data_IF_069793866546
#
_entry.id   IF_069793866546
#
_cell.length_a   1.000
_cell.length_b   1.000
_cell.length_c   1.000
_cell.angle_alpha   90.00
_cell.angle_beta   90.00
_cell.angle_gamma   90.00
#
_symmetry.space_group_name_H-M   'P 1'
#
loop_
_entity.id
_entity.type
_entity.pdbx_description
1 polymer ?
#
# COMPACT_ATOMS: atom_id res chain seq x y z
N UNK A 1 -0.36 -2.81 -18.75
CA UNK A 1 -1.23 -2.21 -17.64
C UNK A 1 -0.93 -2.25 -16.76
N UNK A 2 -1.10 -0.44 -15.88
CA UNK A 2 -0.77 -0.51 -14.65
C UNK A 2 -1.68 0.01 -13.56
N UNK A 3 -2.12 -0.39 -12.57
CA UNK A 3 -3.17 -0.05 -11.54
C UNK A 3 -2.41 0.05 -10.40
N UNK A 4 -2.81 1.44 -9.96
CA UNK A 4 -2.44 1.66 -8.35
C UNK A 4 -3.71 1.71 -7.58
N UNK A 5 -3.31 1.42 -6.79
CA UNK A 5 -3.96 1.13 -5.68
C UNK A 5 -3.68 1.33 -4.05
N UNK A 6 -4.83 1.34 -3.13
CA UNK A 6 -4.84 2.25 -1.91
C UNK A 6 -4.58 1.18 -1.23
N UNK A 7 -4.72 1.55 0.76
CA UNK A 7 -4.38 0.20 1.49
C UNK A 7 -6.08 0.61 2.09
N UNK A 8 -5.91 -0.53 2.88
CA UNK A 8 -7.17 -0.72 3.62
C UNK A 8 -6.77 -1.15 4.90
N UNK A 9 -7.57 -0.59 6.13
CA UNK A 9 -6.91 -1.38 7.28
C UNK A 9 -7.33 -2.91 7.42
N UNK A 10 -6.21 -3.58 7.01
CA UNK A 10 -6.41 -5.45 6.83
C UNK A 10 -5.73 -5.43 8.59
N UNK A 11 -4.73 -4.85 8.82
CA UNK A 11 -4.12 -5.35 9.89
C UNK A 11 -4.88 -5.59 11.45
N UNK A 12 -5.90 -4.04 11.75
CA UNK A 12 -7.12 -3.66 12.51
C UNK A 12 -7.95 -4.35 12.35
N UNK A 13 -8.39 -5.37 11.24
CA UNK A 13 -10.10 -5.74 10.65
C UNK A 13 -10.18 -6.77 11.53
N UNK A 14 -11.25 -7.45 11.89
CA UNK A 14 -11.75 -8.42 12.69
C UNK A 14 -11.49 -9.70 11.48
N UNK A 15 -11.42 -11.02 11.98
CA UNK A 15 -11.11 -11.95 11.72
C UNK A 15 -12.25 -12.27 10.78
N UNK A 16 -13.37 -12.52 10.62
CA UNK A 16 -14.07 -12.44 9.82
C UNK A 16 -13.90 -11.77 8.16
N UNK A 17 -13.80 -10.08 8.43
CA UNK A 17 -13.65 -9.25 7.64
C UNK A 17 -11.87 -9.79 6.93
N UNK A 18 -11.02 -9.97 7.75
CA UNK A 18 -9.62 -10.63 7.12
C UNK A 18 -9.95 -12.29 6.03
N UNK A 19 -10.95 -12.61 6.55
CA UNK A 19 -11.56 -14.24 6.13
C UNK A 19 -12.13 -13.68 4.24
N UNK A 20 -12.89 -12.85 4.68
CA UNK A 20 -13.36 -12.25 3.27
C UNK A 20 -12.25 -11.42 2.56
N UNK A 21 -11.53 -10.64 2.81
CA UNK A 21 -10.32 -10.19 2.46
C UNK A 21 -9.43 -11.03 1.28
N UNK A 22 -9.30 -12.10 1.76
CA UNK A 22 -8.45 -13.41 1.88
C UNK A 22 -8.97 -13.86 0.67
N UNK A 23 -10.13 -14.37 0.92
CA UNK A 23 -10.73 -15.16 0.02
C UNK A 23 -11.13 -14.34 -1.49
N UNK A 24 -11.70 -12.77 -1.68
CA UNK A 24 -10.93 -11.97 -2.67
C UNK A 24 -10.02 -11.74 -3.21
N UNK A 25 -8.83 -12.33 -2.43
CA UNK A 25 -7.28 -12.16 -3.22
C UNK A 25 -7.51 -13.06 -3.94
N UNK A 26 -7.58 -14.05 -3.04
CA UNK A 26 -7.97 -15.61 -3.81
C UNK A 26 -8.86 -15.47 -5.28
N UNK A 27 -9.73 -15.47 -5.09
CA UNK A 27 -10.68 -15.22 -6.73
C UNK A 27 -9.96 -14.20 -7.57
N UNK A 28 -9.30 -13.12 -7.12
CA UNK A 28 -8.61 -12.29 -8.47
C UNK A 28 -7.35 -12.48 -8.33
N UNK A 29 -6.47 -13.69 -7.99
CA UNK A 29 -5.57 -14.47 -8.80
C UNK A 29 -5.98 -15.46 -9.79
N UNK A 30 -6.52 -16.24 -9.10
CA UNK A 30 -7.62 -16.77 -9.76
C UNK A 30 -8.30 -16.78 -11.03
N UNK A 31 -8.19 -15.51 -11.19
CA UNK A 31 -9.14 -14.18 -12.25
C UNK A 31 -7.72 -14.71 -13.54
N UNK A 32 -7.20 -14.54 -13.59
CA UNK A 32 -5.51 -14.49 -13.99
C UNK A 32 -5.02 -15.85 -15.02
N UNK A 33 -4.95 -15.97 -16.10
CA UNK A 33 -5.14 -17.07 -17.03
C UNK A 33 -3.45 -17.58 -16.94
N UNK A 34 -3.05 -18.20 -17.68
CA UNK A 34 -1.50 -18.43 -17.52
C UNK A 34 -0.87 -17.57 -18.64
N UNK A 35 -1.39 -16.98 -19.33
CA UNK A 35 -1.13 -16.33 -20.32
C UNK A 35 -0.50 -14.66 -20.21
N UNK A 36 -0.95 -14.59 -18.79
CA UNK A 36 -0.62 -13.10 -18.23
C UNK A 36 0.23 -12.95 -17.08
N UNK A 37 0.79 -12.22 -17.05
CA UNK A 37 2.04 -12.36 -16.43
C UNK A 37 1.75 -10.90 -15.17
N UNK A 38 1.66 -11.20 -13.95
CA UNK A 38 1.06 -10.40 -12.74
C UNK A 38 2.78 -9.85 -12.34
N UNK A 39 2.70 -8.83 -11.80
CA UNK A 39 4.03 -8.27 -10.64
C UNK A 39 2.96 -7.52 -9.99
N UNK A 40 3.12 -7.90 -8.86
CA UNK A 40 2.62 -6.76 -7.62
C UNK A 40 3.56 -5.69 -6.92
N UNK A 41 3.58 -4.97 -6.95
CA UNK A 41 4.99 -3.93 -6.92
C UNK A 41 4.90 -3.00 -5.42
N UNK A 42 5.16 -3.21 -4.35
CA UNK A 42 5.27 -2.38 -3.06
C UNK A 42 6.47 -0.90 -3.06
N UNK A 43 6.30 -0.09 -3.21
CA UNK A 43 7.34 0.61 -2.96
C UNK A 43 7.31 1.88 -1.96
N UNK A 44 8.02 1.44 -0.78
CA UNK A 44 8.33 2.52 0.10
C UNK A 44 9.49 3.78 -0.25
N UNK A 45 9.50 5.00 -0.23
CA UNK A 45 10.31 5.71 -0.79
C UNK A 45 10.34 6.91 0.01
N UNK A 46 11.09 7.35 0.75
CA UNK A 46 11.20 8.91 1.61
C UNK A 46 10.37 10.14 0.23
N UNK A 47 9.49 10.68 0.90
CA UNK A 47 9.08 11.73 0.81
C UNK A 47 9.72 13.07 0.32
N UNK A 48 9.60 14.03 -0.62
CA UNK A 48 10.29 15.48 -0.49
C UNK A 48 10.14 16.02 0.53
N UNK A 49 10.89 16.04 1.36
CA UNK A 49 10.93 17.16 2.60
C UNK A 49 10.67 18.15 2.45
N UNK A 50 10.67 19.13 1.63
CA UNK A 50 10.57 20.07 1.01
C UNK A 50 8.53 20.48 0.93
N UNK A 51 8.15 19.55 -0.29
CA UNK A 51 6.91 19.04 -0.83
C UNK A 51 6.29 19.04 0.42
N UNK A 52 6.73 17.95 1.67
CA UNK A 52 5.83 17.37 2.78
C UNK A 52 6.16 18.56 3.59
N UNK A 53 6.86 19.27 3.78
CA UNK A 53 7.23 20.69 4.78
C UNK A 53 5.84 21.67 3.71
N UNK A 54 6.06 22.13 3.20
CA UNK A 54 4.83 23.10 2.60
C UNK A 54 3.54 22.28 2.87
N UNK A 55 3.06 21.13 2.05
CA UNK A 55 1.99 20.26 2.76
C UNK A 55 1.22 20.71 3.78
N UNK A 56 2.00 21.19 4.96
CA UNK A 56 1.66 20.63 6.49
C UNK A 56 1.80 22.76 7.00
N UNK A 57 2.12 23.26 5.99
CA UNK A 57 2.51 24.94 6.17
C UNK A 57 1.35 25.64 6.00
N UNK A 58 0.55 26.32 7.19
CA UNK A 58 -0.87 27.26 6.97
C UNK A 58 -0.29 28.75 6.11
N UNK A 59 -0.70 29.23 5.59
CA UNK A 59 -0.84 30.22 4.93
C UNK A 59 -1.11 31.20 5.87
N UNK A 60 -0.24 32.33 6.07
CA UNK A 60 -1.22 33.51 6.77
C UNK A 60 -2.01 34.05 6.09
N UNK A 61 -3.31 34.62 6.33
CA UNK A 61 -4.50 35.39 6.22
C UNK A 61 -4.08 36.79 6.50
N UNK A 62 -3.15 37.11 6.47
CA UNK A 62 -3.56 38.61 7.11
C UNK A 62 -4.29 39.45 8.11
N UNK A 63 -4.36 38.52 9.05
CA UNK A 63 -5.35 38.69 9.94
C UNK A 63 -4.56 38.52 11.71
N UNK A 64 -5.43 38.84 12.56
CA UNK A 64 -4.70 39.09 13.73
C UNK A 64 -4.27 37.35 14.34
N UNK A 65 -4.50 36.60 13.49
CA UNK A 65 -4.10 35.44 13.99
C UNK A 65 -3.17 34.58 13.32
N UNK A 66 -2.18 35.37 12.42
CA UNK A 66 -1.59 34.85 11.56
C UNK A 66 0.16 34.44 12.62
N UNK A 67 0.37 35.07 13.93
CA UNK A 67 1.08 34.28 14.71
C UNK A 67 0.72 33.25 15.66
N UNK A 68 -0.81 32.79 15.34
CA UNK A 68 -1.27 31.18 16.25
C UNK A 68 -0.79 30.54 14.67
N UNK A 69 -1.05 31.01 13.82
CA UNK A 69 -1.14 30.09 12.52
C UNK A 69 0.34 29.41 12.33
N UNK A 70 1.57 30.42 12.37
CA UNK A 70 3.03 30.31 12.31
C UNK A 70 3.37 29.23 13.30
N UNK A 71 3.21 29.72 14.99
CA UNK A 71 3.10 28.52 15.89
C UNK A 71 3.09 27.32 15.62
N UNK A 72 1.60 27.02 15.02
CA UNK A 72 1.05 25.46 14.86
C UNK A 72 1.45 24.88 13.61
N UNK A 73 2.07 25.69 12.71
CA UNK A 73 3.17 25.06 11.85
C UNK A 73 4.18 24.89 12.22
N UNK A 74 4.84 25.16 13.14
CA UNK A 74 6.04 24.92 13.93
C UNK A 74 5.71 24.00 14.50
N UNK A 75 4.49 23.37 15.28
CA UNK A 75 4.25 22.49 16.00
C UNK A 75 3.72 22.06 15.22
N UNK A 76 3.17 21.00 13.96
CA UNK A 76 3.34 19.96 13.11
C UNK A 76 4.68 20.27 12.67
N UNK A 77 5.52 20.76 12.36
CA UNK A 77 7.06 20.70 11.84
C UNK A 77 7.58 20.03 13.11
N UNK A 78 7.91 20.21 14.34
CA UNK A 78 8.04 19.28 14.83
C UNK A 78 7.35 17.95 15.32
N UNK A 79 6.44 17.39 15.12
CA UNK A 79 5.80 16.51 15.31
C UNK A 79 5.61 15.35 13.71
N UNK A 80 5.62 16.07 12.42
CA UNK A 80 6.46 15.24 11.35
C UNK A 80 8.17 15.01 11.94
N UNK A 81 9.06 15.68 12.65
CA UNK A 81 10.41 15.16 12.85
C UNK A 81 10.25 13.98 13.71
N UNK A 82 9.23 14.15 14.69
CA UNK A 82 8.95 12.86 15.54
C UNK A 82 8.75 11.65 15.33
N UNK A 83 7.78 11.08 13.78
CA UNK A 83 7.19 10.18 13.16
C UNK A 83 8.17 9.71 12.37
N UNK A 84 7.62 8.39 11.75
CA UNK A 84 8.42 7.69 10.75
C UNK A 84 8.20 9.17 9.52
N UNK A 85 7.57 10.05 9.42
CA UNK A 85 7.47 10.95 8.42
C UNK A 85 8.60 11.11 7.28
N UNK A 86 8.17 10.53 6.29
CA UNK A 86 8.73 10.68 4.90
C UNK A 86 9.12 9.61 4.23
N UNK A 87 8.10 8.23 4.54
CA UNK A 87 7.95 7.29 3.73
C UNK A 87 6.46 7.17 3.16
N UNK A 88 6.83 7.01 1.65
CA UNK A 88 5.11 7.33 1.42
C UNK A 88 5.31 6.03 0.44
N UNK A 89 4.49 5.14 1.11
CA UNK A 89 3.80 3.53 0.25
C UNK A 89 2.91 3.84 -0.86
N UNK A 90 3.39 3.20 -1.62
CA UNK A 90 3.00 3.47 -2.82
C UNK A 90 2.92 1.72 -3.19
N UNK A 91 1.48 1.54 -4.16
CA UNK A 91 0.92 -0.06 -4.33
C UNK A 91 0.99 0.14 -5.81
N UNK A 92 1.34 -1.05 -7.02
CA UNK A 92 0.73 -1.30 -7.93
C UNK A 92 0.83 -2.78 -8.84
N UNK A 93 -0.20 -3.18 -9.27
CA UNK A 93 -0.38 -4.39 -9.70
C UNK A 93 -0.27 -3.46 -11.23
N UNK A 94 0.78 -4.44 -11.85
CA UNK A 94 1.46 -4.94 -13.30
C UNK A 94 1.21 -5.59 -13.93
N UNK A 95 0.51 -5.48 -15.11
CA UNK A 95 -0.39 -6.93 -15.52
C UNK A 95 0.36 -7.04 -17.40
N UNK A 96 0.99 -7.99 -17.89
CA UNK A 96 1.48 -8.31 -19.36
C UNK A 96 0.68 -9.25 -20.00
N UNK A 97 0.49 -9.11 -21.16
CA UNK A 97 -0.08 -10.29 -21.99
C UNK A 97 0.54 -10.61 -23.00
N UNK A 98 0.61 -11.29 -23.66
CA UNK A 98 1.50 -11.86 -25.46
C UNK A 98 0.02 -11.80 -26.10
N UNK A 99 0.19 -11.19 -27.52
CA UNK A 99 -0.47 -11.21 -28.58
C UNK A 99 0.03 -10.62 -29.77
N UNK A 100 -0.81 -10.73 -30.52
CA UNK A 100 -0.05 -10.89 -32.01
C UNK A 100 -0.02 -9.10 -32.95
N UNK A 101 -0.90 -8.44 -31.91
CA UNK A 101 -0.48 -7.08 -32.64
C UNK A 101 -1.26 -6.27 -31.49
N UNK A 102 -0.87 -5.31 -31.43
CA UNK A 102 -2.08 -3.80 -30.64
C UNK A 102 -2.98 -3.82 -30.25
N UNK A 103 -3.91 -4.32 -31.41
CA UNK A 103 -5.54 -4.10 -31.51
C UNK A 103 -5.92 -5.36 -30.25
N UNK A 104 -5.52 -6.52 -30.91
CA UNK A 104 -6.28 -7.84 -29.77
C UNK A 104 -5.15 -7.23 -28.25
N UNK A 105 -3.98 -6.95 -27.93
CA UNK A 105 -3.40 -6.62 -26.99
C UNK A 105 -4.46 -5.84 -26.15
N UNK A 106 -4.78 -4.90 -26.53
CA UNK A 106 -5.61 -3.54 -26.26
C UNK A 106 -6.88 -4.03 -25.79
N UNK A 107 -7.69 -4.80 -26.55
CA UNK A 107 -8.49 -5.47 -25.98
C UNK A 107 -9.12 -6.28 -25.14
N UNK A 108 -7.75 -7.31 -24.70
CA UNK A 108 -7.25 -8.20 -23.85
C UNK A 108 -6.99 -7.44 -22.45
N UNK A 109 -6.24 -6.52 -22.85
CA UNK A 109 -5.41 -5.82 -21.85
C UNK A 109 -6.67 -5.23 -21.13
N UNK A 110 -7.56 -4.47 -21.77
CA UNK A 110 -8.82 -3.10 -21.00
C UNK A 110 -9.75 -4.41 -20.24
N UNK A 111 -10.20 -5.96 -20.89
CA UNK A 111 -11.02 -6.77 -20.15
C UNK A 111 -10.09 -7.06 -18.71
N UNK A 112 -9.26 -7.19 -18.65
CA UNK A 112 -8.07 -7.79 -17.40
C UNK A 112 -8.52 -6.33 -16.50
N UNK A 113 -8.31 -5.48 -16.86
CA UNK A 113 -8.38 -3.81 -16.38
C UNK A 113 -9.62 -3.86 -15.66
N UNK A 114 -10.48 -4.29 -16.33
CA UNK A 114 -12.10 -4.24 -15.66
C UNK A 114 -12.65 -4.96 -14.82
N UNK A 115 -11.66 -6.07 -14.64
CA UNK A 115 -12.21 -7.36 -14.19
C UNK A 115 -11.39 -7.41 -12.86
N UNK A 116 -10.31 -6.96 -13.18
CA UNK A 116 -9.02 -6.72 -11.54
C UNK A 116 -9.79 -5.49 -11.04
N UNK A 117 -10.19 -3.98 -11.60
CA UNK A 117 -11.19 -3.16 -10.80
C UNK A 117 -11.64 -3.55 -10.52
N UNK A 118 -12.58 -4.65 -10.70
CA UNK A 118 -14.02 -5.10 -10.00
C UNK A 118 -13.56 -5.41 -8.88
N UNK A 119 -12.70 -6.49 -8.88
CA UNK A 119 -11.76 -7.24 -7.43
C UNK A 119 -11.26 -6.07 -6.79
N UNK A 120 -10.86 -5.33 -6.40
CA UNK A 120 -10.12 -4.29 -5.58
C UNK A 120 -11.52 -3.60 -5.14
N UNK A 121 -12.58 -3.60 -5.58
CA UNK A 121 -13.84 -2.85 -5.50
C UNK A 121 -14.76 -3.48 -4.01
N UNK A 122 -14.56 -4.81 -4.76
CA UNK A 122 -14.93 -5.84 -3.68
C UNK A 122 -13.96 -6.32 -2.56
N UNK A 123 -12.99 -6.22 -2.88
CA UNK A 123 -12.00 -6.08 -1.43
C UNK A 123 -11.95 -4.60 -0.11
N UNK A 124 -12.37 -3.67 -1.26
CA UNK A 124 -12.74 -2.59 -0.58
C UNK A 124 -11.88 -1.51 -0.54
N UNK A 125 -10.41 -1.52 -1.72
CA UNK A 125 -9.36 -0.94 -2.13
C UNK A 125 -9.67 -0.21 -2.87
N UNK A 126 -9.32 1.22 -2.77
CA UNK A 126 -9.71 2.44 -4.15
C UNK A 126 -8.82 2.18 -4.78
N UNK A 127 -8.76 1.99 -6.32
CA UNK A 127 -7.67 2.02 -7.50
C UNK A 127 -8.06 2.39 -8.60
N UNK A 128 -6.97 2.66 -9.26
CA UNK A 128 -6.96 3.61 -10.58
C UNK A 128 -5.93 3.02 -11.82
N UNK A 129 -6.41 3.48 -13.09
CA UNK A 129 -5.42 3.14 -14.10
C UNK A 129 -4.26 4.19 -14.61
N UNK A 130 -3.21 3.68 -14.34
CA UNK A 130 -2.56 4.61 -14.62
C UNK A 130 -2.21 4.90 -16.09
N UNK A 131 -2.53 6.62 -16.56
CA UNK A 131 -2.07 6.89 -17.72
C UNK A 131 -0.40 6.71 -18.13
N UNK A 132 0.07 6.98 -19.30
CA UNK A 132 0.96 7.08 -19.97
C UNK A 132 2.19 7.97 -18.80
N UNK A 133 1.89 9.25 -18.75
CA UNK A 133 2.53 10.55 -17.75
C UNK A 133 2.76 10.11 -16.10
N UNK A 134 1.57 8.96 -15.70
CA UNK A 134 1.74 9.01 -14.35
C UNK A 134 2.66 7.52 -14.31
N UNK A 135 2.59 6.42 -15.10
CA UNK A 135 3.45 5.45 -15.39
C UNK A 135 5.49 6.04 -15.79
N UNK A 136 5.63 7.05 -16.30
CA UNK A 136 7.04 7.89 -16.43
C UNK A 136 7.09 8.36 -14.93
N UNK A 137 6.07 9.03 -14.09
CA UNK A 137 6.32 9.38 -13.02
C UNK A 137 6.86 8.80 -11.94
N UNK A 138 5.94 7.35 -11.59
CA UNK A 138 6.51 6.37 -11.17
C UNK A 138 7.75 6.02 -11.53
N UNK A 139 8.30 5.58 -13.04
CA UNK A 139 9.56 5.16 -12.95
C UNK A 139 10.66 6.08 -12.74
N UNK A 140 10.37 7.13 -13.08
CA UNK A 140 11.07 8.41 -12.75
C UNK A 140 11.22 8.82 -10.90
N UNK A 141 10.32 8.22 -10.03
CA UNK A 141 10.75 8.45 -8.26
C UNK A 141 11.47 7.20 -8.32
N UNK A 142 11.56 5.58 -8.80
CA UNK A 142 12.18 4.81 -8.84
C UNK A 142 13.97 4.71 -8.97
N UNK A 143 13.96 5.67 -9.81
CA UNK A 143 15.28 5.95 -10.47
C UNK A 143 16.16 7.38 -9.86
N UNK A 144 15.34 8.03 -9.68
CA UNK A 144 15.33 9.32 -8.19
C UNK A 144 15.05 9.70 -7.33
N UNK A 145 15.47 8.27 -6.41
CA UNK A 145 14.87 8.54 -4.78
C UNK A 145 15.01 9.23 -3.92
N UNK A 146 16.07 10.55 -4.62
CA UNK A 146 16.18 11.75 -3.95
C UNK A 146 15.09 12.64 -3.86
N UNK A 147 14.04 12.67 -4.74
CA UNK A 147 12.91 12.82 -4.77
C UNK A 147 12.80 14.18 -5.66
N UNK A 148 13.62 14.27 -6.72
CA UNK A 148 13.83 14.83 -7.72
C UNK A 148 12.37 15.04 -8.31
N UNK A 149 11.60 16.10 -9.19
CA UNK A 149 11.02 16.76 -8.98
C UNK A 149 10.51 15.91 -11.15
N UNK A 150 9.62 15.54 -10.97
CA UNK A 150 9.11 14.82 -12.33
C UNK A 150 8.21 16.11 -13.48
N UNK A 151 9.69 16.36 -14.36
CA UNK A 151 8.86 17.53 -15.19
C UNK A 151 9.03 16.96 -16.58
N UNK A 152 7.84 16.43 -17.32
CA UNK A 152 7.41 16.30 -17.93
C UNK A 152 6.34 16.82 -19.16
N UNK A 153 5.90 17.14 -20.46
CA UNK A 153 5.03 16.85 -21.38
C UNK A 153 5.36 16.64 -22.11
N UNK A 154 3.89 16.16 -23.16
CA UNK A 154 4.46 14.68 -24.54
C UNK A 154 4.70 16.00 -25.08
N UNK A 155 4.20 17.25 -25.45
CA UNK A 155 4.47 18.06 -26.76
C UNK A 155 5.82 18.55 -26.58
N UNK A 156 6.77 18.27 -25.62
CA UNK A 156 8.29 18.84 -25.42
C UNK A 156 9.36 17.40 -26.57
N UNK A 157 8.82 16.09 -26.68
CA UNK A 157 9.04 15.06 -27.46
C UNK A 157 9.38 15.56 -29.04
N UNK A 158 8.71 15.90 -29.71
CA UNK A 158 8.70 16.44 -31.08
C UNK A 158 9.85 17.59 -31.31
N UNK A 159 9.71 18.47 -30.42
CA UNK A 159 10.23 19.77 -31.06
C UNK A 159 11.93 19.38 -30.14
N UNK A 160 11.94 18.54 -29.12
CA UNK A 160 13.36 18.31 -28.49
C UNK A 160 14.43 17.52 -29.30
N UNK A 161 13.53 16.34 -30.32
CA UNK A 161 14.19 15.19 -30.22
C UNK A 161 14.73 14.43 -29.65
N UNK A 162 14.22 14.03 -28.55
CA UNK A 162 14.01 13.41 -26.47
C UNK A 162 13.38 12.40 -26.91
N UNK A 163 13.97 11.22 -26.20
CA UNK A 163 12.60 10.11 -26.34
C UNK A 163 11.78 10.37 -24.56
N UNK A 164 10.94 9.37 -23.88
CA UNK A 164 10.70 9.36 -22.99
C UNK A 164 11.87 8.79 -22.04
N UNK A 165 12.79 7.67 -22.30
CA UNK A 165 13.84 7.91 -21.15
C UNK A 165 14.74 8.48 -20.92
N UNK A 166 14.78 9.74 -21.82
CA UNK A 166 16.08 10.38 -21.22
C UNK A 166 15.29 11.95 -19.98
N UNK A 167 13.87 11.49 -20.05
CA UNK A 167 12.91 12.19 -18.63
C UNK A 167 13.18 11.51 -17.53
N UNK A 168 13.54 10.13 -17.86
CA UNK A 168 13.46 9.08 -16.29
C UNK A 168 14.66 8.39 -16.02
N UNK A 169 15.72 8.41 -17.19
CA UNK A 169 16.79 7.96 -16.61
C UNK A 169 17.70 8.48 -15.67
N UNK A 170 18.38 7.72 -14.98
CA UNK A 170 19.05 8.80 -13.89
C UNK A 170 20.65 9.01 -14.57
N UNK A 171 20.91 10.01 -14.01
CA UNK A 171 22.13 10.68 -14.30
C UNK A 171 23.63 9.30 -14.91
N UNK A 172 23.90 8.29 -13.93
CA UNK A 172 24.22 7.19 -14.79
C UNK A 172 23.84 5.33 -14.16
N UNK A 173 24.21 4.47 -14.78
CA UNK A 173 24.22 3.04 -14.45
C UNK A 173 25.47 2.71 -14.41
N UNK A 174 25.80 2.08 -13.23
CA UNK A 174 27.26 1.16 -12.82
C UNK A 174 27.09 -0.13 -12.23
N UNK A 175 27.47 -1.37 -13.30
CA UNK A 175 27.24 -2.37 -12.97
C UNK A 175 28.83 -2.91 -13.02
N UNK A 176 29.47 -2.83 -12.17
CA UNK A 176 30.43 -3.20 -12.35
C UNK A 176 31.24 -4.52 -10.69
N UNK A 177 30.44 -4.19 -9.80
CA UNK A 177 30.31 -5.17 -9.05
C UNK A 177 29.55 -6.04 -9.12
N UNK A 178 29.61 -7.61 -8.46
CA UNK A 178 28.96 -8.76 -8.83
C UNK A 178 27.61 -8.69 -7.91
N UNK A 179 27.56 -7.67 -6.85
CA UNK A 179 26.66 -7.81 -5.71
C UNK A 179 25.89 -6.75 -5.43
N UNK A 180 26.20 -5.49 -6.13
CA UNK A 180 25.52 -4.50 -6.23
C UNK A 180 25.47 -3.30 -7.66
N UNK A 181 24.96 -2.58 -7.75
CA UNK A 181 24.95 -1.65 -8.48
C UNK A 181 24.92 -0.09 -8.27
N UNK A 182 25.59 1.13 -8.91
CA UNK A 182 25.05 2.13 -8.58
C UNK A 182 24.53 2.93 -9.80
N UNK A 183 23.61 3.68 -9.44
CA UNK A 183 22.35 4.28 -10.08
C UNK A 183 22.71 5.75 -9.43
N UNK A 184 22.96 6.94 -10.57
CA UNK A 184 23.10 8.22 -10.22
C UNK A 184 24.17 8.52 -9.16
N UNK A 185 23.54 9.01 -7.75
CA UNK A 185 24.74 8.99 -6.88
C UNK A 185 24.23 7.76 -5.40
N UNK A 186 22.91 6.81 -6.14
CA UNK A 186 23.11 5.70 -5.02
C UNK A 186 23.91 4.39 -5.21
N UNK A 187 23.59 3.61 -4.20
CA UNK A 187 24.25 1.96 -4.25
C UNK A 187 22.76 1.18 -4.19
N UNK A 188 22.67 0.55 -5.09
CA UNK A 188 21.65 -0.52 -5.00
C UNK A 188 22.05 -1.94 -4.42
N UNK A 189 21.17 -2.75 -4.68
CA UNK A 189 21.41 -4.21 -4.25
C UNK A 189 19.79 -5.15 -4.59
N UNK A 190 19.71 -5.91 -5.09
CA UNK A 190 18.25 -6.77 -5.37
C UNK A 190 18.61 -7.81 -4.70
N UNK A 191 17.87 -8.66 -3.69
CA UNK A 191 17.88 -9.86 -3.32
C UNK A 191 16.71 -10.56 -3.85
N UNK A 192 16.65 -12.09 -3.78
CA UNK A 192 15.42 -12.93 -3.44
C UNK A 192 15.08 -13.42 -2.64
N UNK A 193 13.57 -13.65 -2.48
CA UNK A 193 13.61 -14.90 -1.18
C UNK A 193 13.27 -15.72 -1.71
N UNK A 194 13.76 -16.94 -0.62
CA UNK A 194 14.19 -18.28 -0.89
C UNK A 194 12.89 -18.60 0.59
N UNK A 195 11.50 -19.01 -0.17
CA UNK A 195 10.38 -19.34 0.81
C UNK A 195 11.20 -20.78 1.36
N UNK A 196 11.34 -21.04 2.41
CA UNK A 196 11.94 -21.95 3.15
C UNK A 196 10.43 -23.09 4.46
N UNK A 197 9.90 -21.47 4.58
CA UNK A 197 8.99 -22.05 5.77
C UNK A 197 7.59 -23.08 5.20
N UNK A 198 7.31 -23.87 5.99
CA UNK A 198 5.92 -24.80 5.65
C UNK A 198 4.69 -23.72 5.82
N UNK A 199 4.61 -23.03 6.64
CA UNK A 199 3.32 -21.92 6.96
C UNK A 199 4.13 -20.66 6.85
N UNK A 200 3.51 -19.89 5.96
CA UNK A 200 3.21 -18.01 5.28
C UNK A 200 2.62 -17.42 6.12
N UNK A 201 3.16 -16.09 6.65
CA UNK A 201 2.07 -15.25 7.51
C UNK A 201 1.80 -13.97 6.18
N UNK A 202 0.61 -13.51 6.65
CA UNK A 202 -0.11 -12.06 5.86
C UNK A 202 0.71 -11.05 6.51
N UNK A 203 1.39 -11.16 7.38
CA UNK A 203 2.63 -9.84 7.43
C UNK A 203 4.09 -9.90 7.41
N UNK A 204 4.08 -10.78 6.31
CA UNK A 204 5.64 -10.45 5.85
C UNK A 204 5.64 -9.30 4.87
N UNK A 205 5.08 -9.15 3.89
CA UNK A 205 4.43 -7.67 3.16
C UNK A 205 4.40 -6.48 3.87
N UNK A 206 3.92 -6.58 4.95
CA UNK A 206 3.70 -5.45 6.20
C UNK A 206 5.30 -4.72 6.32
N UNK A 207 5.76 -6.45 7.18
CA UNK A 207 6.99 -5.87 7.78
C UNK A 207 7.99 -5.50 7.33
N UNK A 208 7.91 -5.63 5.68
CA UNK A 208 9.21 -5.12 4.82
C UNK A 208 8.76 -3.61 4.53
N UNK A 209 7.21 -3.47 4.40
CA UNK A 209 6.96 -2.06 3.77
C UNK A 209 7.41 -1.43 5.48
N UNK A 210 7.79 -1.62 6.28
CA UNK A 210 7.31 -0.70 7.75
C UNK A 210 8.85 -1.01 8.14
N UNK A 211 10.07 -1.07 6.85
CA UNK A 211 11.63 -0.38 7.15
C UNK A 211 11.67 0.41 7.25
N UNK A 212 12.74 0.94 7.85
CA UNK A 212 12.94 2.45 8.59
C UNK A 212 13.62 3.24 7.38
N UNK A 213 13.77 2.47 6.42
CA UNK A 213 14.19 3.36 5.24
C UNK A 213 13.55 2.91 3.95
N UNK A 214 13.95 3.55 2.74
CA UNK A 214 12.96 3.36 1.63
C UNK A 214 13.66 1.59 0.83
N UNK A 215 12.25 1.23 0.64
CA UNK A 215 12.07 -0.70 0.36
C UNK A 215 11.71 -0.70 -1.24
N UNK A 216 11.94 -1.65 -2.01
CA UNK A 216 10.79 -1.78 -2.94
C UNK A 216 10.71 -3.35 -2.88
N UNK A 217 9.81 -3.80 -2.95
CA UNK A 217 8.85 -5.39 -2.78
C UNK A 217 8.56 -5.63 -3.86
N UNK A 218 8.90 -6.80 -4.87
CA UNK A 218 8.16 -7.08 -5.87
C UNK A 218 7.74 -8.31 -5.84
N UNK A 219 6.61 -8.96 -6.45
CA UNK A 219 6.23 -10.02 -6.46
C UNK A 219 5.92 -10.38 -7.98
N UNK A 220 6.51 -11.54 -8.69
CA UNK A 220 6.12 -12.06 -10.10
C UNK A 220 4.99 -13.15 -10.04
N UNK A 221 4.10 -12.90 -10.40
CA UNK A 221 3.41 -14.19 -10.23
C UNK A 221 2.54 -14.53 -11.27
N UNK A 222 3.03 -15.79 -11.88
CA UNK A 222 2.75 -16.13 -13.37
C UNK A 222 1.66 -17.44 -12.86
N UNK A 223 0.63 -17.39 -13.62
CA UNK A 223 -0.11 -18.46 -13.50
C UNK A 223 -0.06 -19.73 -14.22
N UNK A 224 0.22 -21.37 -13.80
CA UNK A 224 0.12 -22.30 -14.81
C UNK A 224 -0.85 -22.92 -15.33
N UNK A 225 -1.04 -23.62 -16.31
CA UNK A 225 -2.06 -24.22 -17.19
C UNK A 225 -2.35 -24.97 -16.01
N UNK A 226 -3.66 -25.77 -15.71
CA UNK A 226 -4.68 -26.01 -14.88
C UNK A 226 -4.36 -27.62 -15.12
N UNK A 227 -4.00 -27.99 -16.33
CA UNK A 227 -3.88 -29.10 -17.17
C UNK A 227 -2.41 -29.39 -16.78
N UNK A 228 -1.44 -29.05 -17.16
CA UNK A 228 0.07 -28.66 -16.75
C UNK A 228 0.24 -28.84 -15.17
N UNK A 229 -0.12 -28.17 -14.80
CA UNK A 229 -0.18 -28.00 -13.46
C UNK A 229 -0.62 -29.38 -12.84
N UNK A 230 -1.47 -29.92 -12.94
CA UNK A 230 -1.98 -31.36 -12.57
C UNK A 230 -1.32 -32.69 -12.67
N UNK A 231 -0.70 -32.36 -14.37
CA UNK A 231 0.41 -33.43 -15.09
C UNK A 231 1.31 -33.66 -14.49
N UNK A 232 2.22 -32.08 -14.07
CA UNK A 232 3.88 -32.41 -13.46
C UNK A 232 3.47 -32.76 -12.19
N UNK A 233 2.22 -32.40 -11.28
CA UNK A 233 2.13 -33.24 -10.09
C UNK A 233 1.51 -34.81 -10.20
N UNK A 234 1.42 -35.29 -10.90
CA UNK A 234 0.92 -36.70 -11.20
C UNK A 234 2.10 -37.38 -11.51
N UNK A 235 3.47 -36.44 -12.77
CA UNK A 235 4.50 -36.43 -12.76
C UNK A 235 5.53 -36.91 -11.40
N UNK A 236 5.54 -36.27 -10.74
CA UNK A 236 6.18 -36.11 -9.29
C UNK A 236 5.76 -36.99 -8.51
N UNK A 237 4.28 -37.43 -8.32
CA UNK A 237 4.26 -38.86 -7.45
C UNK A 237 4.41 -39.63 -7.64
N UNK A 238 4.40 -39.98 -9.52
CA UNK A 238 4.93 -41.12 -9.94
C UNK A 238 6.93 -41.30 -9.46
N UNK A 239 7.25 -40.32 -9.75
CA UNK A 239 8.96 -40.54 -9.37
C UNK A 239 9.02 -40.81 -7.92
N UNK A 240 8.42 -40.20 -6.81
CA UNK A 240 8.33 -40.14 -5.52
C UNK A 240 7.97 -41.82 -5.01
N UNK A 241 6.99 -42.53 -5.37
CA UNK A 241 6.54 -43.51 -5.83
C UNK A 241 7.65 -44.53 -6.03
N UNK A 242 8.12 -44.22 -7.22
CA UNK A 242 9.65 -45.10 -7.66
C UNK A 242 11.01 -45.11 -7.06
N UNK A 243 11.22 -43.68 -6.23
CA UNK A 243 12.13 -43.72 -5.52
C UNK A 243 11.29 -44.83 -3.93
N UNK A 244 10.47 -44.33 -3.38
CA UNK A 244 10.07 -45.41 -2.42
C UNK A 244 10.04 -47.01 -2.05
N UNK A 245 9.63 -47.34 -3.79
CA UNK A 245 10.04 -48.96 -4.35
C UNK A 245 11.48 -48.98 -4.02
N UNK A 246 12.40 -48.06 -4.94
CA UNK A 246 14.03 -48.34 -5.23
C UNK A 246 14.60 -48.20 -3.10
N UNK A 247 14.02 -47.56 -2.73
CA UNK A 247 14.17 -47.74 -1.06
C UNK A 247 13.69 -48.85 -0.46
N UNK A 248 12.72 -49.46 -0.65
CA UNK A 248 12.03 -51.03 -0.04
C UNK A 248 13.46 -51.59 -0.41
N UNK A 249 13.09 -52.08 -1.46
CA UNK A 249 14.21 -52.82 -2.02
C UNK A 249 15.91 -53.11 -1.61
N UNK A 250 16.43 -51.69 -1.43
CA UNK A 250 17.72 -51.56 -0.61
C UNK A 250 17.61 -52.27 0.26
N UNK A 251 16.78 -51.49 1.20
CA UNK A 251 15.96 -52.38 2.71
C UNK A 251 15.95 -53.93 2.49
N UNK A 252 15.72 -53.93 2.16
CA UNK A 252 15.01 -56.18 1.56
C UNK A 252 16.44 -56.37 1.81
N UNK A 253 17.36 -56.02 0.52
CA UNK A 253 18.69 -56.16 0.33
C UNK A 253 19.58 -56.40 1.21
N UNK A 254 19.37 -55.20 2.49
CA UNK A 254 20.23 -55.23 3.30
C UNK A 254 19.65 -55.70 4.84
N UNK A 255 18.35 -56.54 5.05
CA UNK A 255 18.37 -56.98 6.15
C UNK A 255 17.03 -56.84 6.72
N UNK A 256 16.87 -55.00 6.50
CA UNK A 256 16.47 -53.83 7.13
C UNK A 256 14.59 -54.43 6.58
N UNK A 257 13.20 -54.19 7.43
CA UNK A 257 11.89 -54.32 7.08
C UNK A 257 12.06 -53.30 6.30
N UNK A 258 10.60 -53.55 5.41
CA UNK A 258 10.38 -52.98 4.74
C UNK A 258 9.36 -51.61 4.57
N UNK A 259 9.27 -51.33 6.11
CA UNK A 259 8.74 -49.88 6.41
C UNK A 259 9.47 -48.81 6.99
N UNK A 260 11.00 -49.05 6.64
CA UNK A 260 11.85 -48.39 7.13
C UNK A 260 11.86 -47.64 5.69
N UNK A 261 11.08 -46.48 5.56
CA UNK A 261 11.46 -45.69 4.70
C UNK A 261 12.01 -44.48 5.10
N UNK A 262 12.88 -43.55 4.35
CA UNK A 262 12.99 -42.21 4.92
C UNK A 262 12.27 -41.51 5.07
N UNK A 263 12.13 -40.86 6.22
CA UNK A 263 10.78 -39.72 6.99
C UNK A 263 10.63 -38.72 5.81
N UNK A 264 10.78 -38.20 4.65
CA UNK A 264 11.46 -37.07 4.02
C UNK A 264 10.72 -37.41 2.89
N UNK A 265 10.69 -38.72 2.44
CA UNK A 265 10.01 -39.37 0.96
C UNK A 265 8.34 -39.53 1.42
N UNK A 266 8.47 -40.22 2.51
CA UNK A 266 7.14 -40.59 3.31
C UNK A 266 5.89 -39.19 3.49
N UNK A 267 6.61 -38.32 3.88
CA UNK A 267 6.25 -36.37 3.80
C UNK A 267 6.19 -36.26 2.55
N UNK A 268 7.14 -35.63 1.58
CA UNK A 268 6.65 -35.09 0.27
C UNK A 268 5.17 -36.22 -0.35
N UNK A 269 5.86 -37.56 -0.50
CA UNK A 269 4.89 -38.44 -0.85
C UNK A 269 3.72 -38.00 -0.92
N UNK A 270 2.56 -37.28 0.66
CA UNK A 270 1.85 -37.17 1.35
C UNK A 270 1.24 -36.16 0.91
N UNK A 271 2.45 -34.40 1.09
CA UNK A 271 1.84 -33.62 0.50
C UNK A 271 1.85 -33.51 -1.04
N UNK A 272 2.48 -34.29 -1.84
CA UNK A 272 2.42 -34.09 -2.85
C UNK A 272 0.68 -34.77 -3.87
N UNK A 273 0.26 -35.40 -2.60
CA UNK A 273 -0.91 -36.04 -2.76
C UNK A 273 -2.22 -35.07 -2.70
N UNK A 274 -1.56 -34.63 -1.41
CA UNK A 274 -2.75 -33.66 -0.83
C UNK A 274 -2.86 -32.50 -2.22
N UNK A 275 -1.31 -32.18 -2.24
CA UNK A 275 -1.94 -30.56 -3.51
C UNK A 275 -2.40 -31.42 -4.69
N UNK A 276 -2.18 -32.46 -4.94
CA UNK A 276 -3.17 -33.32 -5.88
C UNK A 276 -4.38 -32.94 -6.30
N UNK A 277 -5.23 -33.27 -4.55
CA UNK A 277 -6.14 -33.02 -4.35
C UNK A 277 -7.11 -31.50 -3.64
N UNK A 278 -6.09 -30.95 -3.37
CA UNK A 278 -6.88 -29.68 -3.60
C UNK A 278 -6.82 -28.82 -4.54
N UNK A 279 -5.60 -28.93 -5.80
CA UNK A 279 -6.02 -28.48 -7.12
C UNK A 279 -7.42 -29.18 -7.81
N UNK A 280 -7.78 -30.50 -7.51
CA UNK A 280 -8.88 -30.93 -8.34
C UNK A 280 -10.20 -31.28 -7.87
N UNK A 281 -10.35 -30.69 -6.26
CA UNK A 281 -11.15 -30.71 -5.25
C UNK A 281 -11.58 -29.23 -5.07
N UNK A 282 -11.08 -28.31 -4.30
CA UNK A 282 -10.72 -26.81 -4.59
C UNK A 282 -10.26 -26.18 -5.64
N UNK A 283 -11.04 -24.77 -5.47
CA UNK A 283 -10.93 -23.55 -6.76
C UNK A 283 -9.36 -23.16 -6.21
N UNK A 284 -8.86 -24.33 -5.87
CA UNK A 284 -6.74 -23.80 -6.20
C UNK A 284 -6.54 -23.97 -7.44
N UNK A 285 -5.64 -23.14 -7.64
CA UNK A 285 -4.51 -23.06 -8.66
C UNK A 285 -3.13 -22.89 -8.39
N UNK A 286 -2.14 -23.18 -9.28
CA UNK A 286 -0.85 -23.24 -9.06
C UNK A 286 0.03 -22.16 -10.06
N UNK A 287 0.73 -21.44 -9.10
CA UNK A 287 1.41 -20.20 -9.21
C UNK A 287 2.56 -20.36 -9.14
N UNK A 288 3.89 -19.93 -10.19
CA UNK A 288 5.29 -19.66 -10.05
C UNK A 288 5.26 -18.54 -9.38
N UNK A 289 6.12 -18.43 -8.13
CA UNK A 289 6.22 -16.82 -7.55
C UNK A 289 7.83 -16.78 -7.42
N UNK A 290 8.27 -15.40 -7.85
CA UNK A 290 9.69 -14.61 -7.51
C UNK A 290 9.15 -13.36 -6.60
N UNK A 291 10.12 -13.56 -5.45
CA UNK A 291 9.90 -12.13 -4.98
C UNK A 291 11.14 -11.47 -4.83
N UNK A 292 11.07 -10.48 -4.97
CA UNK A 292 12.67 -9.48 -5.10
C UNK A 292 12.37 -8.48 -4.61
N UNK A 293 13.19 -8.05 -3.91
CA UNK A 293 13.61 -7.29 -2.26
C UNK A 293 14.80 -6.29 -3.26
N UNK A 294 14.27 -4.67 -3.62
CA UNK A 294 15.66 -3.50 -4.08
C UNK A 294 15.49 -2.66 -2.77
N UNK A 295 17.21 -2.75 -2.44
CA UNK A 295 17.19 -1.52 -1.41
C UNK A 295 18.09 -0.46 -2.26
N UNK A 296 18.05 0.52 -1.59
CA UNK A 296 18.72 1.45 -2.46
C UNK A 296 19.10 2.41 -0.84
N UNK A 297 20.57 3.05 -1.27
CA UNK A 297 21.08 3.79 -0.42
C UNK A 297 22.75 4.88 -0.72
N UNK A 298 22.75 5.66 0.06
CA UNK A 298 23.56 6.74 0.41
C UNK A 298 25.13 6.23 -0.14
N UNK A 299 25.54 4.95 0.73
CA UNK A 299 26.98 4.21 0.99
C UNK A 299 26.80 3.21 0.93
N UNK A 300 27.63 2.24 0.53
CA UNK A 300 27.83 1.13 0.51
C UNK A 300 27.60 0.39 1.81
N UNK A 301 28.15 1.01 3.15
CA UNK A 301 27.69 0.64 4.29
C UNK A 301 26.23 0.48 4.66
N UNK A 302 25.68 1.70 4.35
CA UNK A 302 24.28 1.90 4.62
C UNK A 302 23.49 1.03 3.87
N UNK A 303 24.21 0.49 2.54
CA UNK A 303 23.41 -0.94 1.87
C UNK A 303 23.75 -2.24 2.04
N UNK A 304 24.48 -2.32 2.94
CA UNK A 304 24.85 -3.52 3.47
C UNK A 304 23.73 -3.77 4.87
N UNK A 305 23.49 -2.62 5.75
CA UNK A 305 23.00 -2.72 6.79
C UNK A 305 21.54 -2.76 6.46
N UNK A 306 20.85 -2.00 4.98
CA UNK A 306 19.82 -1.92 4.18
C UNK A 306 19.10 -3.50 4.40
N UNK A 307 20.21 -3.79 3.46
CA UNK A 307 19.93 -5.48 3.19
C UNK A 307 20.30 -6.45 4.07
N UNK A 308 20.84 -6.41 5.31
CA UNK A 308 20.98 -7.38 6.25
C UNK A 308 19.42 -7.20 7.35
N UNK A 309 18.89 -5.73 7.40
CA UNK A 309 17.92 -5.39 8.13
C UNK A 309 16.38 -6.05 7.31
N UNK A 310 16.64 -6.10 5.81
CA UNK A 310 15.80 -7.12 5.03
C UNK A 310 15.86 -8.26 5.20
N UNK A 311 17.25 -8.65 5.06
CA UNK A 311 17.18 -10.51 5.68
C UNK A 311 16.68 -10.56 6.92
N UNK A 312 16.30 -10.48 7.93
CA UNK A 312 16.59 -10.41 9.34
C UNK A 312 14.68 -9.99 9.06
N UNK A 313 14.39 -9.28 8.71
CA UNK A 313 12.83 -9.71 8.44
C UNK A 313 12.81 -11.01 7.62
N UNK A 314 13.00 -11.49 6.70
CA UNK A 314 12.77 -12.67 6.04
C UNK A 314 13.01 -14.15 7.15
N UNK A 315 14.11 -13.51 7.69
CA UNK A 315 14.61 -14.77 8.41
C UNK A 315 13.55 -14.72 9.90
N UNK A 316 12.84 -13.86 10.16
CA UNK A 316 11.12 -13.80 10.93
C UNK A 316 10.34 -14.72 11.09
N UNK A 317 10.14 -14.79 9.63
CA UNK A 317 9.26 -15.86 8.68
C UNK A 317 9.62 -17.10 7.90
N UNK A 318 11.00 -17.30 8.72
CA UNK A 318 11.48 -18.81 8.08
C UNK A 318 11.97 -18.63 6.70
N UNK A 319 11.95 -17.24 6.20
CA UNK A 319 12.20 -17.67 5.08
C UNK A 319 13.97 -17.34 5.10
N UNK A 320 14.24 -16.70 3.43
CA UNK A 320 16.01 -16.50 3.55
C UNK A 320 16.02 -15.17 2.13
N UNK A 321 16.28 -14.14 2.91
CA UNK A 321 17.00 -13.43 1.79
C UNK A 321 18.26 -13.20 1.18
N UNK A 322 18.31 -13.58 0.00
CA UNK A 322 20.11 -13.64 -1.08
C UNK A 322 19.96 -12.24 -1.84
N UNK A 323 21.20 -12.30 -1.45
CA UNK A 323 21.42 -11.16 -2.56
C UNK A 323 21.63 -11.74 -4.10
N UNK A 324 21.44 -11.42 -5.05
CA UNK A 324 21.21 -11.79 -6.79
C UNK A 324 22.91 -11.73 -7.18
N UNK A 325 23.91 -12.44 -7.29
CA UNK A 325 25.34 -12.69 -7.59
C UNK A 325 25.10 -12.46 -8.96
N UNK A 326 25.82 -11.81 -9.86
CA UNK A 326 26.09 -11.17 -11.15
C UNK A 326 24.87 -11.01 -11.78
N UNK A 327 23.99 -10.80 -11.29
CA UNK A 327 22.10 -10.74 -11.97
C UNK A 327 21.94 -9.18 -11.47
N UNK A 328 22.71 -8.27 -10.91
CA UNK A 328 21.97 -7.24 -10.21
C UNK A 328 20.47 -6.32 -11.26
N UNK A 329 21.81 -6.41 -12.49
CA UNK A 329 20.98 -5.65 -13.70
C UNK A 329 19.52 -6.28 -13.93
N UNK A 330 19.27 -7.38 -13.83
CA UNK A 330 18.26 -8.04 -14.26
C UNK A 330 17.49 -7.87 -13.13
N UNK A 331 18.08 -7.86 -12.07
CA UNK A 331 17.34 -7.55 -10.65
C UNK A 331 17.13 -6.52 -10.65
N UNK A 332 17.30 -5.62 -10.55
CA UNK A 332 17.19 -3.91 -10.92
C UNK A 332 15.61 -3.66 -12.51
N UNK A 333 16.24 -4.63 -13.25
CA UNK A 333 14.96 -4.74 -14.49
C UNK A 333 13.69 -5.21 -14.12
N UNK A 334 13.85 -6.24 -13.42
CA UNK A 334 12.62 -6.92 -12.62
C UNK A 334 12.14 -6.94 -11.63
N UNK A 335 12.71 -5.09 -10.88
CA UNK A 335 12.17 -4.42 -10.00
C UNK A 335 11.59 -3.26 -10.12
N UNK A 336 11.32 -3.17 -11.20
CA UNK A 336 10.71 -2.04 -12.00
C UNK A 336 9.26 -2.51 -12.46
N UNK A 337 7.85 -1.50 -11.91
CA UNK A 337 6.97 -2.47 -12.19
C UNK A 337 6.48 -1.94 -13.84
N UNK A 338 6.99 -2.73 -14.28
CA UNK A 338 7.00 -3.21 -16.14
C UNK A 338 6.07 -4.34 -16.72
N UNK A 339 6.34 -5.13 -15.49
CA UNK A 339 5.58 -6.45 -15.70
C UNK A 339 6.86 -7.50 -16.23
N UNK A 340 8.00 -7.75 -16.48
CA UNK A 340 8.46 -8.06 -16.50
C UNK A 340 9.66 -9.02 -15.96
N UNK A 341 9.97 -10.47 -15.69
CA UNK A 341 10.99 -11.09 -14.36
C UNK A 341 11.81 -11.79 -15.48
N UNK A 342 12.95 -11.40 -15.02
CA UNK A 342 14.57 -12.22 -15.88
C UNK A 342 14.87 -12.65 -14.99
N UNK A 343 14.56 -12.61 -13.59
CA UNK A 343 14.89 -13.89 -12.59
C UNK A 343 14.00 -15.03 -12.15
N UNK A 344 14.77 -16.33 -12.90
CA UNK A 344 13.78 -17.47 -12.95
C UNK A 344 14.20 -18.32 -11.90
N UNK A 345 14.36 -17.53 -10.68
CA UNK A 345 14.16 -18.33 -9.33
C UNK A 345 12.61 -18.18 -8.73
N UNK A 346 12.37 -19.65 -8.88
CA UNK A 346 10.68 -18.93 -9.31
C UNK A 346 10.17 -20.77 -7.98
N UNK A 347 9.45 -19.73 -6.87
CA UNK A 347 8.67 -21.18 -6.01
C UNK A 347 7.38 -21.40 -6.73
N UNK A 348 6.72 -22.78 -6.63
CA UNK A 348 5.53 -22.79 -7.02
C UNK A 348 4.82 -23.09 -5.58
N UNK A 349 3.38 -21.92 -5.89
CA UNK A 349 2.46 -22.37 -5.03
C UNK A 349 1.47 -21.86 -5.42
N UNK A 350 0.51 -22.61 -4.24
CA UNK A 350 -1.05 -22.93 -4.36
C UNK A 350 -1.88 -21.33 -4.76
N UNK A 351 -2.88 -20.99 -4.89
CA UNK A 351 -4.00 -20.20 -4.78
C UNK A 351 -4.17 -19.46 -3.41
N UNK A 352 -4.15 -20.23 -2.66
CA UNK A 352 -4.27 -19.76 -0.92
C UNK A 352 -3.08 -19.50 -0.51
N UNK A 353 -1.56 -20.19 -0.89
CA UNK A 353 -0.55 -19.65 -0.61
C UNK A 353 0.34 -18.41 -1.03
N UNK A 354 -0.56 -18.22 -2.40
CA UNK A 354 -0.21 -16.89 -2.93
C UNK A 354 -1.12 -15.68 -2.44
N UNK A 355 -1.89 -15.96 -1.75
CA UNK A 355 -2.70 -15.29 -1.47
C UNK A 355 -2.60 -14.65 0.13
N UNK A 356 -1.64 -15.12 0.58
CA UNK A 356 -0.87 -15.35 1.67
C UNK A 356 0.04 -13.93 1.70
N UNK A 357 0.66 -13.60 0.66
CA UNK A 357 1.23 -12.44 0.65
C UNK A 357 0.11 -11.11 0.19
N UNK A 358 -0.51 -10.79 1.21
CA UNK A 358 -1.71 -9.60 1.57
C UNK A 358 -0.99 -8.58 1.31
N UNK A 359 -0.96 -7.86 0.53
CA UNK A 359 -0.44 -6.21 0.25
C UNK A 359 -0.99 -5.38 0.74
N UNK A 360 -2.02 -5.68 1.90
CA UNK A 360 -2.61 -4.10 2.62
C UNK A 360 -1.83 -4.52 4.18
N UNK A 361 -1.75 -3.21 4.50
CA UNK A 361 -1.23 -3.07 6.00
C UNK A 361 -2.22 -2.60 6.79
N UNK A 362 -1.92 -0.74 6.86
CA UNK A 362 -2.55 0.23 7.05
C UNK A 362 -3.36 1.25 6.56
N UNK A 363 -4.46 1.58 6.43
CA UNK A 363 -4.58 2.94 5.94
C UNK A 363 -3.84 4.13 6.22
N UNK A 364 -3.20 5.00 5.20
CA UNK A 364 -2.53 6.11 5.82
C UNK A 364 -3.77 7.12 5.35
N UNK A 365 -4.09 8.35 6.30
CA UNK A 365 -4.71 9.41 5.83
C UNK A 365 -3.66 10.88 6.41
N UNK A 366 -3.05 10.89 4.42
CA UNK A 366 -2.19 11.82 4.45
C UNK A 366 -2.99 13.17 3.91
N UNK A 367 -3.64 14.20 3.59
CA UNK A 367 -4.14 14.84 2.60
C UNK A 367 -3.28 16.19 2.67
N UNK A 368 -3.71 17.09 1.43
CA UNK A 368 -3.20 18.00 1.70
C UNK A 368 -4.22 18.97 1.87
N UNK A 369 -3.75 20.83 1.50
CA UNK A 369 -4.79 21.52 1.45
C UNK A 369 -5.93 21.96 2.85
N UNK A 370 -7.00 21.79 2.74
CA UNK A 370 -7.74 22.27 4.58
C UNK A 370 -7.67 21.03 5.25
N UNK A 371 -6.60 20.19 4.97
CA UNK A 371 -6.85 19.31 5.78
C UNK A 371 -6.47 19.39 7.42
N UNK A 372 -7.03 18.70 8.45
CA UNK A 372 -6.83 18.54 10.12
C UNK A 372 -6.04 17.64 10.39
N UNK A 373 -5.09 18.08 11.16
CA UNK A 373 -3.94 17.23 11.93
C UNK A 373 -5.13 16.25 13.13
N UNK A 374 -5.23 15.36 13.18
CA UNK A 374 -5.74 14.31 14.31
C UNK A 374 -5.01 13.76 15.32
N UNK A 375 -3.43 13.58 14.43
CA UNK A 375 -2.62 12.83 15.81
C UNK A 375 -1.30 11.83 14.93
N UNK A 376 -0.91 11.09 15.53
CA UNK A 376 0.09 10.33 14.93
C UNK A 376 -0.95 8.36 14.61
N UNK A 377 -0.30 7.68 13.40
CA UNK A 377 -0.99 6.58 13.27
C UNK A 377 -0.37 6.31 14.30
N UNK A 378 -1.07 5.02 15.19
CA UNK A 378 -0.84 3.61 16.22
C UNK A 378 0.33 2.95 15.62
N UNK A 379 0.26 2.34 14.40
CA UNK A 379 1.42 1.61 14.29
C UNK A 379 2.07 1.91 12.85
N UNK A 380 2.10 2.81 11.87
CA UNK A 380 2.88 3.33 11.07
C UNK A 380 3.44 4.45 11.65
N UNK A 381 3.25 5.42 12.46
CA UNK A 381 3.96 6.40 13.38
C UNK A 381 3.67 7.83 12.60
N UNK A 382 2.58 7.54 11.39
CA UNK A 382 2.54 8.86 10.10
C UNK A 382 1.54 9.70 10.71
N UNK A 383 1.60 10.88 10.26
CA UNK A 383 1.33 12.04 10.52
C UNK A 383 -0.27 11.83 10.13
N UNK A 384 -1.53 11.94 10.55
CA UNK A 384 -3.29 11.90 10.16
C UNK A 384 -3.53 13.25 9.66
N UNK A 385 -3.64 13.41 8.36
CA UNK A 385 -3.85 14.67 7.98
C UNK A 385 -5.56 14.60 7.47
N UNK A 386 -6.56 14.49 7.88
CA UNK A 386 -7.87 14.67 7.34
C UNK A 386 -8.29 16.26 6.72
N UNK A 387 -9.03 15.90 5.60
CA UNK A 387 -10.07 17.31 5.29
C UNK A 387 -11.61 15.94 5.39
N UNK A 388 -11.70 16.06 6.54
CA UNK A 388 -13.26 15.41 6.24
C UNK A 388 -14.74 15.87 5.60
N UNK A 389 -13.93 16.90 4.93
CA UNK A 389 -15.09 17.06 3.74
C UNK A 389 -15.05 16.31 2.53
N UNK A 390 -14.21 15.52 2.80
CA UNK A 390 -13.74 15.09 1.27
C UNK A 390 -14.23 13.40 1.79
N UNK A 391 -14.53 12.76 2.69
CA UNK A 391 -15.19 11.51 2.99
C UNK A 391 -16.05 11.30 2.95
N UNK A 392 -16.63 10.29 2.51
CA UNK A 392 -17.95 9.88 2.33
C UNK A 392 -18.92 10.24 3.26
N UNK A 393 -18.71 10.40 4.71
CA UNK A 393 -19.20 10.68 5.80
C UNK A 393 -18.48 11.73 6.36
N UNK A 394 -18.80 12.85 6.57
CA UNK A 394 -17.71 14.22 6.65
C UNK A 394 -18.15 13.93 8.85
N UNK A 395 -19.61 13.12 9.14
CA UNK A 395 -19.85 13.14 10.17
C UNK A 395 -18.53 12.80 11.46
N UNK A 396 -18.11 13.01 12.61
CA UNK A 396 -17.21 12.45 13.76
C UNK A 396 -18.22 12.20 14.79
N UNK A 397 -17.63 11.37 15.93
CA UNK A 397 -18.07 11.01 17.22
C UNK A 397 -16.70 11.03 18.12
N UNK A 398 -16.76 11.76 19.12
CA UNK A 398 -15.55 11.96 20.19
C UNK A 398 -15.85 11.25 21.02
N UNK A 399 -15.46 9.85 21.81
CA UNK A 399 -15.92 8.97 22.99
C UNK A 399 -14.73 9.12 24.02
N UNK A 400 -14.94 8.77 25.42
CA UNK A 400 -13.98 8.72 25.98
C UNK A 400 -15.06 8.82 27.43
N UNK A 401 -14.03 8.38 28.53
CA UNK A 401 -14.33 8.49 30.06
C UNK A 401 -14.04 9.99 30.53
N UNK A 402 -14.83 10.71 31.68
CA UNK A 402 -14.44 11.62 32.55
C UNK A 402 -12.84 11.56 32.68
N UNK A 403 -11.99 13.47 32.21
CA UNK A 403 -10.65 13.32 32.04
C UNK A 403 -9.62 12.61 30.97
N UNK A 404 -10.37 11.95 30.12
CA UNK A 404 -9.79 11.51 28.98
C UNK A 404 -9.35 12.73 28.02
N UNK A 405 -9.64 13.54 28.22
CA UNK A 405 -9.41 14.40 27.44
C UNK A 405 -10.23 14.70 26.40
N UNK A 406 -11.59 14.72 25.79
CA UNK A 406 -12.40 14.74 25.33
C UNK A 406 -12.72 16.65 24.41
N UNK A 407 -12.88 16.99 25.54
CA UNK A 407 -13.40 18.49 25.20
C UNK A 407 -12.24 18.99 24.95
N UNK A 408 -10.80 18.44 24.90
CA UNK A 408 -9.76 19.30 24.74
C UNK A 408 -9.15 18.91 23.28
N UNK A 409 -9.57 17.87 23.05
CA UNK A 409 -9.87 17.00 21.56
C UNK A 409 -10.81 17.89 20.74
N UNK A 410 -12.08 17.93 20.88
CA UNK A 410 -12.74 18.69 20.52
C UNK A 410 -12.32 20.59 19.91
N UNK A 411 -11.69 20.58 21.33
CA UNK A 411 -11.49 22.45 20.94
C UNK A 411 -9.84 22.79 19.96
N UNK A 412 -9.32 21.62 20.29
CA UNK A 412 -8.08 21.33 19.20
C UNK A 412 -8.51 21.70 17.60
N UNK A 413 -9.82 20.40 17.56
CA UNK A 413 -10.51 20.39 15.92
C UNK A 413 -11.03 21.76 15.60
N UNK A 414 -11.99 22.63 16.49
CA UNK A 414 -11.82 24.04 16.48
C UNK A 414 -11.27 24.46 15.83
N UNK A 415 -10.33 24.52 16.78
CA UNK A 415 -9.04 25.86 16.78
C UNK A 415 -8.69 25.74 15.32
N UNK A 416 -8.02 24.08 14.72
CA UNK A 416 -7.48 23.80 13.74
C UNK A 416 -8.70 24.13 12.58
N UNK A 417 -9.80 23.97 12.58
CA UNK A 417 -10.70 24.50 11.60
C UNK A 417 -10.62 26.15 11.21
N UNK A 418 -10.81 26.49 12.60
CA UNK A 418 -10.60 27.97 12.06
C UNK A 418 -9.49 29.00 11.66
N UNK A 419 -8.31 28.31 12.01
CA UNK A 419 -7.13 28.32 11.24
C UNK A 419 -6.82 28.23 9.98
N UNK A 420 -7.11 27.15 9.76
CA UNK A 420 -7.06 26.20 8.38
C UNK A 420 -7.91 26.65 7.14
N UNK A 421 -9.31 26.92 7.26
CA UNK A 421 -10.70 26.66 6.59
C UNK A 421 -11.08 28.33 6.68
N UNK A 422 -11.74 28.59 5.91
CA UNK A 422 -13.18 29.58 6.02
C UNK A 422 -14.22 29.41 6.49
N UNK A 423 -14.63 28.09 6.93
CA UNK A 423 -16.15 27.38 6.90
C UNK A 423 -16.18 28.47 8.63
N UNK A 424 -17.74 28.17 8.47
CA UNK A 424 -18.46 29.15 9.95
C UNK A 424 -18.89 27.95 10.67
N UNK A 425 -17.92 28.19 12.05
CA UNK A 425 -18.17 27.15 12.84
C UNK A 425 -19.35 27.50 14.35
N UNK A 426 -20.09 26.91 14.44
CA UNK A 426 -21.08 26.59 15.19
C UNK A 426 -21.13 25.59 16.37
N UNK A 427 -21.41 25.86 17.85
CA UNK A 427 -21.02 24.99 19.10
C UNK A 427 -22.30 25.29 19.58
N UNK A 428 -23.04 24.34 19.72
CA UNK A 428 -23.91 24.13 20.78
C UNK A 428 -23.31 23.33 22.06
N UNK A 429 -22.96 24.19 23.48
CA UNK A 429 -22.59 24.33 24.50
C UNK A 429 -23.18 23.85 25.71
N UNK A 430 -23.85 23.02 25.95
CA UNK A 430 -24.79 23.10 27.26
C UNK A 430 -24.08 23.38 29.02
N UNK A 431 -22.83 23.00 29.03
CA UNK A 431 -21.85 23.26 30.02
C UNK A 431 -20.96 24.39 29.95
N UNK A 432 -21.20 25.23 28.90
CA UNK A 432 -20.01 26.48 29.03
C UNK A 432 -18.34 26.46 29.13
N UNK A 433 -18.08 24.88 28.42
CA UNK A 433 -16.61 25.14 28.22
C UNK A 433 -15.63 25.55 27.30
N UNK A 434 -16.83 26.04 25.96
CA UNK A 434 -15.87 26.57 24.56
C UNK A 434 -16.14 28.09 25.30
N UNK A 435 -16.71 28.69 25.91
CA UNK A 435 -17.01 30.53 26.02
C UNK A 435 -15.52 31.46 26.15
N UNK A 436 -14.66 30.88 26.58
CA UNK A 436 -13.27 31.18 26.90
C UNK A 436 -12.07 30.54 25.25
N UNK A 437 -12.88 29.77 24.59
CA UNK A 437 -12.13 29.52 23.34
C UNK A 437 -12.91 30.80 22.22
N UNK A 438 -14.02 30.44 22.75
CA UNK A 438 -14.85 31.73 21.44
C UNK A 438 -14.53 33.03 21.54
N UNK A 439 -14.24 33.29 22.60
CA UNK A 439 -14.09 35.18 22.88
C UNK A 439 -12.36 34.97 22.41
N UNK A 440 -11.45 33.99 22.59
CA UNK A 440 -10.26 34.15 22.18
C UNK A 440 -10.60 34.34 20.71
N UNK A 441 -11.08 33.72 19.90
CA UNK A 441 -11.01 33.26 18.28
C UNK A 441 -12.23 35.07 18.12
N UNK A 442 -12.32 35.95 18.84
CA UNK A 442 -13.23 36.79 18.34
C UNK A 442 -14.80 36.50 18.25
N UNK A 443 -15.31 35.20 18.50
CA UNK A 443 -16.77 34.55 18.04
C UNK A 443 -17.49 35.75 18.65
N UNK A 444 -19.02 35.18 18.42
CA UNK A 444 -19.89 35.85 19.23
C UNK A 444 -20.61 34.62 19.95
N UNK A 445 -20.61 34.97 21.43
CA UNK A 445 -21.61 34.19 22.49
C UNK A 445 -22.64 34.16 22.48
N UNK A 446 -24.03 33.55 22.49
CA UNK A 446 -25.51 33.56 22.94
C UNK A 446 -25.64 32.76 23.75
N UNK A 447 -25.83 33.66 24.66
CA UNK A 447 -26.31 32.89 26.02
C UNK A 447 -28.00 32.22 26.25
N UNK A 448 -28.42 31.37 26.07
CA UNK A 448 -29.95 30.84 26.00
C UNK A 448 -30.38 30.62 27.55
N UNK A 449 -30.70 31.24 28.60
CA UNK A 449 -30.96 30.76 29.59
C UNK A 449 -31.90 31.31 30.05
N UNK A 450 -32.81 31.44 31.45
CA UNK A 450 -33.81 32.15 31.93
C UNK A 450 -33.68 33.35 32.20
N UNK A 451 -32.23 34.00 32.68
CA UNK A 451 -31.72 35.18 32.86
C UNK A 451 -31.16 36.04 32.02
N UNK A 452 -31.06 35.40 30.79
CA UNK A 452 -30.16 35.42 29.67
C UNK A 452 -31.03 37.02 29.13
N UNK A 453 -29.93 38.50 28.62
CA UNK A 453 -30.81 39.18 28.14
C UNK A 453 -30.74 38.80 26.24
N UNK A 454 -30.27 38.27 25.52
CA UNK A 454 -30.20 37.43 24.45
C UNK A 454 -31.15 36.37 23.97
N UNK A 455 -31.98 37.30 23.26
CA UNK A 455 -33.47 36.06 22.65
C UNK A 455 -32.83 35.39 20.64
N UNK A 456 -33.36 34.74 20.66
CA UNK A 456 -33.80 33.71 18.98
C UNK A 456 -34.93 34.30 19.20
N UNK A 457 -35.02 34.61 18.04
CA UNK A 457 -36.17 34.96 17.34
C UNK A 457 -36.82 33.59 16.68
N UNK A 458 -37.68 32.94 17.23
CA UNK A 458 -38.01 31.73 16.50
C UNK A 458 -38.97 31.64 14.75
N UNK A 459 -39.49 33.24 15.05
CA UNK A 459 -40.36 33.39 13.91
C UNK A 459 -39.97 34.31 12.95
N UNK A 460 -38.42 34.30 13.26
CA UNK A 460 -37.44 35.17 12.42
C UNK A 460 -37.20 34.22 10.99
N UNK A 461 -37.80 34.99 9.64
CA UNK A 461 -37.86 33.49 8.42
C UNK A 461 -36.81 34.75 7.84
N UNK A 462 -36.04 34.20 6.99
CA UNK A 462 -34.98 34.56 5.93
C UNK A 462 -35.23 33.77 4.80
N UNK A 463 -35.81 34.76 4.04
CA UNK A 463 -36.85 34.29 2.96
C UNK A 463 -35.89 34.40 1.72
N UNK A 464 -34.90 34.38 1.61
CA UNK A 464 -33.50 33.85 0.63
C UNK A 464 -32.83 32.14 0.85
N UNK A 465 -33.08 31.85 2.05
CA UNK A 465 -32.98 30.34 2.25
C UNK A 465 -33.77 29.39 1.53
N UNK A 466 -33.51 28.99 0.70
CA UNK A 466 -34.50 27.92 -0.16
C UNK A 466 -33.70 27.24 -1.04
N UNK A 467 -33.05 26.11 -0.24
CA UNK A 467 -32.87 24.68 -1.52
C UNK A 467 -34.15 23.48 -1.02
N UNK A 468 -35.04 24.06 -2.07
CA UNK A 468 -36.12 23.20 -2.49
C UNK A 468 -37.41 23.46 -2.05
N UNK A 469 -37.65 24.19 -0.58
CA UNK A 469 -38.52 24.11 0.07
C UNK A 469 -38.92 25.52 0.53
N UNK A 470 -39.88 26.02 0.79
CA UNK A 470 -40.75 27.15 0.69
C UNK A 470 -40.17 27.70 2.00
N UNK A 471 -39.57 29.08 2.35
CA UNK A 471 -39.07 28.92 3.80
C UNK A 471 -40.07 29.02 4.83
N UNK A 472 -41.37 29.53 4.36
CA UNK A 472 -42.54 29.24 5.09
C UNK A 472 -42.94 27.57 5.05
N UNK A 473 -42.41 26.72 4.71
CA UNK A 473 -43.04 25.55 4.76
C UNK A 473 -42.27 24.87 5.79
N UNK A 474 -40.41 25.02 5.69
CA UNK A 474 -39.69 24.59 6.86
C UNK A 474 -39.46 25.69 8.05
N UNK A 475 -40.41 26.76 8.07
CA UNK A 475 -41.07 27.54 9.54
C UNK A 475 -41.46 26.85 10.03
N UNK A 476 -42.42 26.60 8.90
CA UNK A 476 -43.82 25.54 10.32
C UNK A 476 -43.86 24.31 10.36
N UNK A 477 -42.52 23.22 9.99
CA UNK A 477 -42.22 22.62 10.67
C UNK A 477 -41.32 22.50 11.82
N UNK A 478 -40.83 23.94 11.89
CA UNK A 478 -40.30 23.84 13.26
C UNK A 478 -41.18 24.74 14.30
N UNK A 479 -42.06 25.04 14.14
CA UNK A 479 -43.17 25.89 15.35
C UNK A 479 -44.34 24.64 15.77
#
# INVERSE_FOLDING_TARGET
KCIEFEDINYQLAQPDDKTAIFEALCDMYNSFDASISVQLSLISRHANKDDFKNSITIAPQNDDFDSIRAEYTEMLRTQLERGNNGLIKTKFLTFTVEAKDIRSARARLARIETDTLNHFKVIGAAARVLDGKQRLEVLHGIFHPDGERFNFAWEWLPASGLSVKDFIAPSSFRFGDGRMFQMGGKFGAVSFLQIVAPELSDRMLADFMDAENGIIVNLHIQSIDHNEAIKTIKRKITDLDRMKIEEQKKAIRSGYDMDIIPSDLATYGGEAKNLLRDLQSRNERMFLLTLLVLNLADTKQKLDNEVFGAAAIAQKYNCILTRLDYRQEQGLMSSIPLGENLIHIQRGLTTSSTAVFVPFTVQELFQSGEALYYGLNALSNNMILCDRKKLKNPNGLILGTPGSGKSFSAKREITNAFLITSDDIIICDPEAEYYPLVGRLKGQVIKVSQNSTQYINPMDINLNYSEGDTPIALKSDFI
#
